data_IF_567111667999
#
_entry.id   IF_567111667999
#
_cell.length_a   1.000
_cell.length_b   1.000
_cell.length_c   1.000
_cell.angle_alpha   90.00
_cell.angle_beta   90.00
_cell.angle_gamma   90.00
#
_symmetry.space_group_name_H-M   'P 1'
#
loop_
_entity.id
_entity.type
_entity.pdbx_description
1 polymer ?
#
# COMPACT_ATOMS: atom_id res chain seq x y z
N UNK A 1 44.15 26.93 49.97
CA UNK A 1 42.63 26.39 50.58
C UNK A 1 42.12 26.46 49.46
N UNK A 2 41.21 25.52 48.32
CA UNK A 2 40.46 25.21 47.68
C UNK A 2 40.28 26.14 46.56
N UNK A 3 40.47 26.42 45.29
CA UNK A 3 40.26 27.20 44.16
C UNK A 3 39.57 25.95 43.46
N UNK A 4 37.91 26.28 44.05
CA UNK A 4 36.91 25.45 43.24
C UNK A 4 36.81 26.44 42.15
N UNK A 5 36.94 25.84 40.87
CA UNK A 5 36.86 26.13 39.30
C UNK A 5 35.33 26.04 39.20
N UNK A 6 34.63 26.93 38.13
CA UNK A 6 33.58 26.75 37.89
C UNK A 6 33.46 26.34 36.44
N UNK A 7 34.51 25.40 36.52
CA UNK A 7 34.30 24.78 34.68
C UNK A 7 32.92 23.39 34.66
N UNK A 8 32.37 22.97 35.48
CA UNK A 8 31.33 22.22 35.75
C UNK A 8 29.97 22.88 34.87
N UNK A 9 29.45 23.83 35.43
CA UNK A 9 28.46 24.57 34.63
C UNK A 9 28.81 24.77 33.33
N UNK A 10 30.07 25.08 32.91
CA UNK A 10 30.41 25.89 31.45
C UNK A 10 30.10 24.54 30.36
N UNK A 11 30.33 23.36 31.11
CA UNK A 11 30.28 21.78 30.38
C UNK A 11 28.95 21.17 30.13
N UNK A 12 27.78 21.84 31.64
CA UNK A 12 26.78 21.01 31.78
C UNK A 12 25.09 21.54 30.95
N UNK A 13 25.71 22.71 30.37
CA UNK A 13 24.70 23.51 29.43
C UNK A 13 24.78 22.88 28.27
N UNK A 14 25.62 23.45 27.50
CA UNK A 14 26.19 22.63 26.44
C UNK A 14 25.39 21.00 26.04
N UNK A 15 26.18 20.17 26.78
CA UNK A 15 25.49 18.91 27.05
C UNK A 15 23.81 19.02 27.21
N UNK A 16 23.31 19.77 28.01
CA UNK A 16 21.80 19.78 28.36
C UNK A 16 21.04 20.46 26.95
N UNK A 17 21.56 21.09 26.52
CA UNK A 17 21.18 21.44 25.09
C UNK A 17 21.34 20.48 24.53
N UNK A 18 22.07 20.20 23.81
CA UNK A 18 22.62 18.99 22.81
C UNK A 18 21.52 17.84 23.18
N UNK A 19 21.36 17.58 24.29
CA UNK A 19 20.43 16.55 25.15
C UNK A 19 19.21 16.91 24.13
N UNK A 20 19.00 17.99 24.77
CA UNK A 20 16.86 18.88 24.16
C UNK A 20 17.11 18.29 22.85
N UNK A 21 17.94 18.74 22.02
CA UNK A 21 17.99 19.12 20.35
C UNK A 21 17.71 17.85 20.21
N UNK A 22 18.62 17.04 20.17
CA UNK A 22 18.52 15.53 20.00
C UNK A 22 17.03 14.58 20.16
N UNK A 23 16.57 15.16 21.88
CA UNK A 23 14.58 14.73 22.14
C UNK A 23 13.91 15.30 21.38
N UNK A 24 14.40 16.51 20.99
CA UNK A 24 13.40 17.42 20.19
C UNK A 24 13.27 16.62 18.46
N UNK A 25 14.13 16.01 18.23
CA UNK A 25 14.53 15.67 16.65
C UNK A 25 14.32 14.26 16.75
N UNK A 26 14.68 13.42 17.61
CA UNK A 26 13.94 11.83 17.73
C UNK A 26 12.28 12.15 17.95
N UNK A 27 11.91 12.94 18.74
CA UNK A 27 10.40 12.98 18.66
C UNK A 27 9.95 13.64 17.55
N UNK A 28 10.37 14.74 17.06
CA UNK A 28 9.51 14.87 15.43
C UNK A 28 9.82 14.05 14.41
N UNK A 29 11.08 12.87 14.33
CA UNK A 29 11.26 12.08 13.79
C UNK A 29 9.59 10.85 13.79
N UNK A 30 9.76 10.38 15.44
CA UNK A 30 8.85 9.96 15.91
C UNK A 30 7.46 10.03 15.19
N UNK A 31 6.88 11.53 15.78
CA UNK A 31 6.05 12.23 14.79
C UNK A 31 5.65 11.93 13.42
N UNK A 32 6.47 12.32 12.55
CA UNK A 32 6.59 11.74 11.01
C UNK A 32 6.50 10.30 10.47
N UNK A 33 6.77 9.50 11.62
CA UNK A 33 6.46 8.16 10.98
C UNK A 33 5.68 7.78 11.89
N UNK A 34 5.18 8.34 12.44
CA UNK A 34 3.68 7.91 13.63
C UNK A 34 2.76 8.48 12.20
N UNK A 35 2.80 9.61 11.38
CA UNK A 35 1.64 10.49 10.88
C UNK A 35 2.24 9.79 9.38
N UNK A 36 3.21 9.11 9.12
CA UNK A 36 3.30 8.43 7.33
C UNK A 36 2.81 6.76 7.76
N UNK A 37 2.51 6.16 8.99
CA UNK A 37 1.79 4.76 9.33
C UNK A 37 0.79 5.12 9.02
N UNK A 38 0.06 6.13 10.05
CA UNK A 38 -1.24 6.17 10.29
C UNK A 38 -2.15 6.70 8.01
N UNK A 39 -0.91 7.53 7.91
CA UNK A 39 -1.52 7.90 6.44
C UNK A 39 -1.73 6.82 5.55
N UNK A 40 -0.72 5.84 5.54
CA UNK A 40 -0.36 4.70 4.97
C UNK A 40 -1.26 3.61 5.48
N UNK A 41 -1.81 3.64 6.60
CA UNK A 41 -2.62 2.53 6.88
C UNK A 41 -4.23 3.13 6.80
N UNK A 42 -4.42 4.17 6.09
CA UNK A 42 -6.26 4.74 6.29
C UNK A 42 -6.67 3.78 5.97
N UNK A 43 -8.08 3.63 6.27
CA UNK A 43 -9.00 2.77 6.04
C UNK A 43 -9.35 3.12 4.76
N UNK A 44 -10.00 2.38 3.34
CA UNK A 44 -10.23 2.81 2.57
C UNK A 44 -11.56 1.83 2.18
N UNK A 45 -12.26 2.19 1.41
CA UNK A 45 -13.53 1.44 1.11
C UNK A 45 -13.25 0.75 -0.28
N UNK A 46 -13.87 -0.30 -0.70
CA UNK A 46 -13.33 -1.03 -1.69
C UNK A 46 -14.12 -0.23 -2.94
N UNK A 47 -14.72 0.93 -3.03
CA UNK A 47 -14.74 1.77 -4.09
C UNK A 47 -13.75 2.15 -4.33
N UNK A 48 -12.74 2.79 -3.55
CA UNK A 48 -12.13 4.17 -3.34
C UNK A 48 -10.69 2.92 -3.69
N UNK A 49 -10.32 1.75 -3.46
CA UNK A 49 -9.51 0.95 -3.43
C UNK A 49 -9.65 0.49 -4.91
N UNK A 50 -10.77 0.13 -5.98
CA UNK A 50 -10.70 0.08 -6.50
C UNK A 50 -10.53 1.23 -7.79
N UNK A 51 -10.89 1.84 -7.66
CA UNK A 51 -10.53 3.29 -8.34
C UNK A 51 -9.01 3.67 -8.48
N UNK A 52 -8.05 3.21 -7.52
CA UNK A 52 -7.14 3.74 -7.01
C UNK A 52 -6.14 2.68 -8.15
N UNK A 53 -6.55 1.09 -7.91
CA UNK A 53 -6.08 0.23 -8.57
C UNK A 53 -6.29 0.82 -10.20
N UNK A 54 -7.35 1.03 -10.94
CA UNK A 54 -7.95 1.24 -12.21
C UNK A 54 -6.68 2.46 -12.77
N UNK A 55 -6.67 3.39 -11.50
CA UNK A 55 -5.63 4.77 -12.00
C UNK A 55 -4.48 4.89 -11.91
N UNK A 56 -3.86 3.84 -11.06
CA UNK A 56 -2.38 4.07 -10.74
C UNK A 56 -2.00 2.81 -11.26
N UNK A 57 -2.56 1.48 -11.06
CA UNK A 57 -2.06 0.36 -11.65
C UNK A 57 -2.48 -0.47 -13.04
N UNK A 58 -3.25 0.39 -13.30
CA UNK A 58 -4.12 -0.38 -14.68
C UNK A 58 -2.94 0.28 -15.98
N UNK A 59 -2.46 -0.64 -16.58
CA UNK A 59 -1.92 0.08 -18.17
C UNK A 59 -2.35 -0.80 -18.78
N UNK A 60 -2.97 -0.03 -20.12
CA UNK A 60 -3.89 0.11 -21.36
C UNK A 60 -3.60 -1.83 -21.84
N UNK A 61 -3.99 -3.08 -22.06
CA UNK A 61 -3.71 -3.98 -22.27
C UNK A 61 -3.68 -3.48 -24.04
N UNK A 62 -2.69 -4.14 -24.77
CA UNK A 62 -2.37 -3.71 -26.36
C UNK A 62 -1.97 -5.19 -26.98
N UNK A 63 -2.77 -5.81 -27.23
CA UNK A 63 -2.39 -6.86 -28.32
C UNK A 63 -1.01 -6.30 -29.18
N UNK A 64 0.14 -7.23 -28.87
CA UNK A 64 1.47 -7.03 -29.05
C UNK A 64 1.46 -8.09 -30.21
N UNK A 65 2.53 -7.55 -31.26
CA UNK A 65 2.90 -8.53 -32.43
C UNK A 65 3.54 -9.82 -32.11
N UNK A 66 3.07 -11.15 -32.86
CA UNK A 66 3.27 -12.09 -32.84
C UNK A 66 5.20 -12.55 -32.54
N UNK A 67 5.74 -11.73 -32.76
CA UNK A 67 7.42 -11.39 -32.83
C UNK A 67 8.05 -11.50 -31.35
N UNK A 68 7.07 -11.00 -30.38
CA UNK A 68 7.06 -10.68 -29.11
C UNK A 68 6.08 -11.73 -28.52
N UNK A 69 5.59 -12.74 -28.90
CA UNK A 69 5.36 -13.93 -28.12
C UNK A 69 6.19 -14.95 -27.70
N UNK A 70 6.41 -15.49 -26.70
CA UNK A 70 6.87 -16.96 -26.38
C UNK A 70 6.70 -18.09 -27.61
N UNK A 71 7.84 -17.82 -27.75
CA UNK A 71 8.44 -19.27 -29.24
C UNK A 71 8.34 -20.50 -28.39
N UNK A 72 8.51 -21.51 -29.05
CA UNK A 72 8.79 -22.92 -27.59
C UNK A 72 7.54 -23.59 -27.95
N UNK A 73 8.40 -25.07 -27.99
CA UNK A 73 7.37 -26.30 -27.92
C UNK A 73 6.90 -26.43 -26.30
N UNK A 74 5.90 -25.90 -25.95
CA UNK A 74 5.30 -25.75 -24.66
C UNK A 74 5.03 -27.54 -24.16
N UNK A 75 5.89 -27.83 -22.84
CA UNK A 75 5.64 -29.09 -22.58
C UNK A 75 4.11 -29.18 -21.88
N UNK A 76 3.61 -30.62 -22.46
CA UNK A 76 1.63 -30.63 -21.38
C UNK A 76 1.88 -29.88 -19.99
N UNK A 77 1.31 -29.35 -19.69
CA UNK A 77 0.87 -29.10 -18.62
C UNK A 77 0.42 -30.38 -17.37
N UNK A 78 1.98 -30.80 -17.26
CA UNK A 78 1.34 -32.11 -16.36
C UNK A 78 1.31 -31.71 -14.88
N UNK A 79 0.08 -31.69 -14.19
CA UNK A 79 -0.73 -31.46 -13.38
C UNK A 79 -1.10 -30.21 -12.61
N UNK A 80 -1.82 -29.16 -14.01
CA UNK A 80 -2.55 -28.45 -14.28
C UNK A 80 -4.10 -28.75 -14.96
N UNK A 81 -4.83 -28.14 -14.84
CA UNK A 81 -6.22 -27.86 -15.22
C UNK A 81 -6.15 -27.21 -16.89
N UNK A 82 -5.95 -27.54 -17.54
CA UNK A 82 -5.68 -26.49 -18.57
C UNK A 82 -7.32 -26.80 -19.08
N UNK A 83 -8.24 -25.90 -19.39
CA UNK A 83 -9.39 -25.35 -19.84
C UNK A 83 -8.68 -25.84 -21.43
N UNK A 84 -9.42 -26.60 -22.42
CA UNK A 84 -9.22 -27.09 -23.80
C UNK A 84 -10.25 -26.50 -24.57
N UNK A 85 -10.99 -26.18 -24.09
CA UNK A 85 -12.18 -24.94 -24.59
C UNK A 85 -12.57 -24.03 -24.24
N UNK A 86 -12.35 -22.75 -24.59
CA UNK A 86 -12.91 -21.09 -24.32
C UNK A 86 -14.07 -21.14 -24.86
N UNK A 87 -15.26 -20.87 -24.14
CA UNK A 87 -16.33 -20.51 -24.69
C UNK A 87 -17.27 -19.45 -24.42
N UNK A 88 -17.79 -18.47 -25.54
CA UNK A 88 -18.32 -17.42 -25.49
C UNK A 88 -19.08 -16.76 -24.18
N UNK A 89 -18.70 -16.17 -23.32
CA UNK A 89 -19.95 -15.93 -22.79
C UNK A 89 -21.07 -14.62 -23.24
N UNK A 90 -21.85 -15.61 -23.55
CA UNK A 90 -22.82 -14.63 -24.27
C UNK A 90 -23.58 -13.97 -23.63
N UNK A 91 -24.06 -13.96 -22.42
CA UNK A 91 -24.91 -13.22 -21.58
C UNK A 91 -23.70 -12.06 -20.59
N UNK A 92 -22.42 -12.69 -21.05
CA UNK A 92 -21.54 -11.88 -20.29
C UNK A 92 -21.92 -10.45 -19.75
N UNK A 93 -22.39 -9.23 -20.68
CA UNK A 93 -22.37 -7.78 -20.77
C UNK A 93 -24.01 -7.80 -19.33
N UNK A 94 -24.64 -9.17 -19.93
CA UNK A 94 -25.79 -8.40 -19.31
C UNK A 94 -25.72 -9.24 -17.29
N UNK A 95 -24.89 -9.90 -17.25
CA UNK A 95 -24.75 -10.40 -16.05
C UNK A 95 -24.02 -9.67 -15.30
N UNK A 96 -22.81 -9.11 -15.79
CA UNK A 96 -22.08 -9.13 -15.31
C UNK A 96 -22.23 -7.66 -14.17
N UNK A 97 -23.14 -6.64 -14.46
CA UNK A 97 -23.68 -5.75 -13.22
C UNK A 97 -23.96 -6.62 -12.13
N UNK A 98 -25.02 -6.95 -11.88
CA UNK A 98 -25.45 -7.95 -11.28
C UNK A 98 -24.30 -8.53 -10.46
N UNK A 99 -23.07 -9.53 -11.14
CA UNK A 99 -22.25 -10.08 -10.63
C UNK A 99 -21.65 -8.81 -9.53
N UNK A 100 -21.12 -7.62 -10.68
CA UNK A 100 -20.69 -6.38 -10.00
C UNK A 100 -21.07 -5.57 -8.29
N UNK A 101 -22.06 -5.89 -8.36
CA UNK A 101 -22.87 -5.25 -7.41
C UNK A 101 -23.11 -6.39 -6.40
N UNK A 102 -23.27 -7.15 -6.51
CA UNK A 102 -23.09 -8.48 -5.55
C UNK A 102 -21.45 -8.67 -4.90
N UNK A 103 -20.51 -8.71 -5.81
CA UNK A 103 -19.28 -8.35 -5.06
C UNK A 103 -19.02 -7.74 -4.44
N UNK A 104 -19.11 -6.33 -4.93
CA UNK A 104 -18.92 -5.07 -4.02
C UNK A 104 -19.81 -4.78 -3.19
N UNK A 105 -20.96 -5.14 -3.02
CA UNK A 105 -21.79 -4.71 -1.79
C UNK A 105 -21.25 -6.16 -0.91
N UNK A 106 -21.16 -7.37 -1.47
CA UNK A 106 -20.18 -8.42 -0.26
C UNK A 106 -18.76 -7.23 0.27
N UNK A 107 -18.19 -7.01 -0.53
CA UNK A 107 -16.80 -6.56 0.21
C UNK A 107 -16.76 -4.70 0.41
N UNK A 108 -18.17 -4.32 0.79
CA UNK A 108 -18.19 -2.74 1.62
C UNK A 108 -17.82 -3.14 2.72
N UNK A 109 -17.27 -2.42 3.49
CA UNK A 109 -17.72 -2.52 4.75
C UNK A 109 -18.83 -2.29 5.54
N UNK A 110 -19.12 -3.13 6.40
CA UNK A 110 -20.24 -2.92 7.28
C UNK A 110 -20.16 -1.70 8.09
N UNK A 111 -21.33 -0.43 7.64
CA UNK A 111 -20.79 0.84 8.60
C UNK A 111 -20.98 0.54 10.35
N UNK A 112 -19.33 0.36 10.14
CA UNK A 112 -18.33 0.04 11.55
C UNK A 112 -18.68 1.49 12.51
N UNK A 113 -19.64 1.65 13.57
CA UNK A 113 -19.87 2.36 14.89
C UNK A 113 -19.23 3.71 14.48
N UNK A 114 -20.11 4.72 14.37
CA UNK A 114 -19.56 5.81 14.09
C UNK A 114 -18.98 6.78 15.74
N UNK A 115 -17.44 7.16 15.37
CA UNK A 115 -16.65 7.71 16.51
C UNK A 115 -17.44 9.22 17.12
#
# INVERSE_FOLDING_TARGET
>A
MANNSPDYKKKLFPQEQKKRKQAEEQRRQAEDEARLDRERNQPTTFAEFMRRCHNLLSRSLKVETLSRSTTGKIPPPTSKYCPTRLWPWADCLAQQPAVYDSVRNYLQPAEGPQP
#
